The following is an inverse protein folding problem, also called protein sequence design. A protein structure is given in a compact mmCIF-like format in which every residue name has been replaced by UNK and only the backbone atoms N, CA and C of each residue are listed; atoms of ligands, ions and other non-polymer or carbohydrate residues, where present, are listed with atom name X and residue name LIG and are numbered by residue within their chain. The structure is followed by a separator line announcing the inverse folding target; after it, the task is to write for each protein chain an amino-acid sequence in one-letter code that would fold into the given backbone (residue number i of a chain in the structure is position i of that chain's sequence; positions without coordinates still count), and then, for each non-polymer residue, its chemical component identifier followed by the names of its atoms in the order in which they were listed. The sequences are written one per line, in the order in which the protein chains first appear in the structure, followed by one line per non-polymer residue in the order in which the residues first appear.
data_IF_406924726803
#
_entry.id   IF_406924726803
#
_cell.length_a   1.000
_cell.length_b   1.000
_cell.length_c   1.000
_cell.angle_alpha   90.00
_cell.angle_beta   90.00
_cell.angle_gamma   90.00
#
_symmetry.space_group_name_H-M   'P 1'
#
loop_
_entity.id
_entity.type
_entity.pdbx_description
1 polymer ?
#
# COMPACT_ATOMS: atom_id res chain seq x y z
N UNK A 1 -19.55 -38.05 -26.81
CA UNK A 1 -18.23 -36.40 -26.75
C UNK A 1 -17.99 -36.18 -25.95
N UNK A 2 -16.54 -36.47 -25.64
CA UNK A 2 -15.86 -36.18 -24.35
C UNK A 2 -15.19 -34.89 -25.38
N UNK A 3 -15.02 -34.89 -26.57
CA UNK A 3 -14.01 -33.45 -27.18
C UNK A 3 -14.79 -32.01 -27.35
N UNK A 4 -16.24 -32.20 -26.89
CA UNK A 4 -16.79 -31.47 -26.88
C UNK A 4 -16.69 -30.71 -25.50
N UNK A 5 -16.90 -31.42 -24.24
CA UNK A 5 -16.70 -31.53 -22.58
C UNK A 5 -15.57 -30.63 -22.31
N UNK A 6 -14.70 -30.75 -23.31
CA UNK A 6 -12.89 -30.39 -23.19
C UNK A 6 -12.89 -28.73 -24.26
N UNK A 7 -13.86 -28.30 -24.54
CA UNK A 7 -13.71 -26.74 -25.54
C UNK A 7 -13.78 -26.23 -24.22
N UNK A 8 -12.94 -25.21 -23.94
CA UNK A 8 -13.17 -24.05 -23.21
C UNK A 8 -13.29 -22.57 -24.27
N UNK A 9 -14.31 -21.94 -23.87
CA UNK A 9 -14.19 -20.44 -24.00
C UNK A 9 -14.10 -19.82 -22.99
N UNK A 10 -12.85 -18.62 -23.85
CA UNK A 10 -12.32 -18.06 -22.89
C UNK A 10 -12.62 -16.27 -23.38
N UNK A 11 -13.75 -15.57 -22.78
CA UNK A 11 -13.90 -14.47 -22.60
C UNK A 11 -12.61 -13.66 -22.98
N UNK A 12 -13.05 -13.12 -23.63
CA UNK A 12 -12.25 -11.74 -24.31
C UNK A 12 -11.50 -10.88 -23.26
N UNK A 13 -12.37 -10.32 -22.07
CA UNK A 13 -12.56 -9.99 -21.05
C UNK A 13 -10.98 -10.50 -19.86
N UNK A 14 -11.42 -11.93 -20.00
CA UNK A 14 -10.42 -12.78 -18.78
C UNK A 14 -8.36 -12.59 -19.55
N UNK A 15 -8.54 -11.48 -21.06
CA UNK A 15 -7.06 -11.53 -21.23
C UNK A 15 -6.83 -9.69 -21.54
N UNK A 16 -7.71 -8.82 -21.01
CA UNK A 16 -8.15 -7.62 -20.55
C UNK A 16 -7.76 -6.76 -19.14
N UNK A 17 -6.63 -7.05 -19.13
CA UNK A 17 -6.14 -6.59 -17.60
C UNK A 17 -5.51 -5.56 -17.76
N UNK A 18 -5.22 -4.47 -16.63
CA UNK A 18 -4.54 -3.45 -16.98
C UNK A 18 -3.26 -3.62 -16.41
N UNK A 19 -1.98 -2.99 -17.56
CA UNK A 19 -1.39 -3.29 -17.45
C UNK A 19 -0.33 -3.01 -16.07
N UNK A 20 0.06 -3.89 -14.95
CA UNK A 20 0.64 -3.40 -13.65
C UNK A 20 1.91 -2.67 -13.87
N UNK A 21 1.61 -1.76 -12.80
CA UNK A 21 2.97 -1.33 -13.00
C UNK A 21 3.72 -1.25 -11.81
N UNK A 22 5.29 -1.64 -12.20
CA UNK A 22 6.25 -2.37 -11.15
C UNK A 22 6.64 -1.08 -9.94
N UNK A 23 6.83 -1.12 -8.83
CA UNK A 23 7.54 -0.45 -7.89
C UNK A 23 9.05 -0.18 -8.15
N UNK A 24 9.26 0.82 -8.51
CA UNK A 24 10.91 1.16 -8.49
C UNK A 24 11.65 1.65 -7.41
N UNK A 25 12.66 0.14 -7.46
CA UNK A 25 13.05 0.20 -5.74
C UNK A 25 14.66 -0.10 -6.28
N UNK A 26 15.43 0.83 -6.89
CA UNK A 26 17.09 1.27 -7.00
C UNK A 26 18.07 0.77 -5.71
N UNK A 27 17.18 1.01 -4.55
CA UNK A 27 18.27 0.40 -3.52
C UNK A 27 17.91 -0.80 -2.88
N UNK A 28 17.43 -1.80 -3.02
CA UNK A 28 17.19 -3.08 -3.44
C UNK A 28 18.26 -3.69 -4.42
N UNK A 29 19.70 -3.49 -3.86
CA UNK A 29 21.06 -3.90 -4.73
C UNK A 29 20.85 -5.59 -5.13
N UNK A 30 19.71 -6.25 -5.00
CA UNK A 30 19.50 -7.56 -5.45
C UNK A 30 18.64 -7.83 -6.56
N UNK A 31 18.80 -7.72 -7.70
CA UNK A 31 18.08 -7.53 -8.94
C UNK A 31 17.36 -9.07 -9.12
N UNK A 32 16.20 -8.80 -8.92
CA UNK A 32 15.10 -9.39 -8.87
C UNK A 32 14.69 -9.24 -10.08
N UNK A 33 14.59 -10.44 -10.89
CA UNK A 33 14.08 -10.43 -12.36
C UNK A 33 13.01 -10.15 -12.59
N UNK A 34 11.95 -10.53 -11.60
CA UNK A 34 10.48 -10.86 -11.02
C UNK A 34 10.17 -8.97 -10.86
N UNK A 35 8.64 -8.37 -11.86
CA UNK A 35 8.50 -7.01 -11.55
C UNK A 35 8.27 -6.99 -10.14
N UNK A 36 8.14 -5.91 -8.90
CA UNK A 36 7.28 -5.99 -7.67
C UNK A 36 6.67 -4.81 -7.83
N UNK A 37 5.26 -5.28 -6.99
CA UNK A 37 4.01 -4.25 -7.20
C UNK A 37 3.39 -3.94 -5.76
N UNK A 38 4.09 -4.74 -5.09
CA UNK A 38 3.71 -4.18 -3.18
C UNK A 38 4.83 -4.54 -2.30
N UNK A 39 4.92 -3.61 -1.94
CA UNK A 39 5.82 -3.19 -0.99
C UNK A 39 5.24 -3.06 0.57
N UNK A 40 5.67 -3.50 1.61
CA UNK A 40 5.85 -3.23 2.99
C UNK A 40 6.63 -2.85 3.60
N UNK A 41 6.63 -1.56 4.30
CA UNK A 41 8.02 -1.08 5.05
C UNK A 41 7.66 -0.93 6.64
N UNK A 42 8.68 -1.66 7.28
CA UNK A 42 8.43 -1.56 8.81
C UNK A 42 9.36 -0.52 9.38
N UNK A 43 9.34 0.21 10.14
CA UNK A 43 9.87 1.59 10.67
C UNK A 43 9.93 1.49 11.97
N UNK A 44 11.01 1.88 12.56
CA UNK A 44 10.60 2.40 13.80
C UNK A 44 10.17 3.75 14.38
N UNK A 45 10.03 4.50 13.80
CA UNK A 45 9.17 5.65 14.44
C UNK A 45 8.01 6.20 12.68
N UNK A 46 7.10 6.64 13.64
CA UNK A 46 6.25 7.77 12.20
C UNK A 46 6.10 8.65 11.80
N UNK A 47 7.60 9.18 12.00
CA UNK A 47 7.66 10.41 11.57
C UNK A 47 8.23 10.11 9.51
N UNK A 48 7.89 11.60 9.41
CA UNK A 48 7.83 11.76 7.93
C UNK A 48 10.08 11.28 7.63
N UNK A 49 10.30 10.43 6.88
CA UNK A 49 11.62 10.42 6.43
C UNK A 49 12.01 10.42 5.10
N UNK A 50 13.35 10.84 4.84
CA UNK A 50 13.92 11.06 3.43
C UNK A 50 13.44 9.76 2.41
N UNK A 51 13.96 8.92 2.96
CA UNK A 51 13.21 7.46 2.39
C UNK A 51 11.73 7.17 1.52
N UNK A 52 10.99 7.75 2.77
CA UNK A 52 9.73 7.45 2.35
C UNK A 52 9.55 8.45 1.31
N UNK A 53 9.96 10.10 1.16
CA UNK A 53 10.02 10.95 0.48
C UNK A 53 10.56 10.97 -0.98
N UNK A 54 11.74 10.07 -0.85
CA UNK A 54 12.43 9.22 -2.03
C UNK A 54 11.53 8.51 -2.67
N UNK A 55 10.52 7.47 -1.69
CA UNK A 55 10.11 6.11 -2.47
C UNK A 55 9.07 6.82 -3.44
N UNK A 56 8.30 7.93 -2.92
CA UNK A 56 7.38 8.32 -3.52
C UNK A 56 7.63 9.60 -4.88
N UNK A 57 9.08 10.25 -4.65
CA UNK A 57 9.04 10.87 -5.77
C UNK A 57 9.68 9.85 -7.12
N UNK A 58 10.28 8.91 -6.80
CA UNK A 58 10.99 7.85 -7.93
C UNK A 58 9.88 6.83 -8.73
N UNK A 59 9.11 6.92 -7.55
CA UNK A 59 8.24 5.57 -8.08
C UNK A 59 6.89 7.05 -9.06
N UNK A 60 6.87 8.21 -9.19
CA UNK A 60 5.74 8.96 -9.68
C UNK A 60 6.84 9.07 -10.69
N UNK A 61 7.80 9.13 -10.57
CA UNK A 61 8.87 9.45 -11.66
C UNK A 61 9.08 8.75 -12.88
N UNK A 62 9.06 7.07 -12.87
CA UNK A 62 8.56 6.25 -13.11
C UNK A 62 7.56 5.78 -13.34
N UNK A 63 6.17 6.45 -13.36
CA UNK A 63 5.28 6.14 -13.65
C UNK A 63 4.57 6.65 -15.25
N UNK A 64 3.12 6.83 -15.21
CA UNK A 64 2.12 6.69 -16.30
C UNK A 64 2.07 8.19 -16.41
N UNK A 65 2.76 8.89 -15.20
CA UNK A 65 1.88 10.31 -15.22
C UNK A 65 0.19 10.64 -14.31
N UNK A 66 0.04 9.44 -14.11
CA UNK A 66 -1.38 9.30 -13.33
C UNK A 66 -0.87 9.92 -11.96
N UNK A 67 -2.40 9.68 -10.89
CA UNK A 67 -2.16 9.98 -9.58
C UNK A 67 -1.92 8.85 -8.48
N UNK A 68 -1.01 9.59 -7.41
CA UNK A 68 -0.55 8.69 -6.31
C UNK A 68 -2.07 8.74 -5.40
N UNK A 69 -2.77 7.44 -4.86
CA UNK A 69 -3.55 7.77 -3.64
C UNK A 69 -2.38 7.43 -2.37
N UNK A 70 -2.69 8.39 -1.45
CA UNK A 70 -1.90 8.85 -0.36
C UNK A 70 -3.35 8.48 0.64
N UNK A 71 -3.16 7.36 1.42
CA UNK A 71 -4.21 7.39 3.12
C UNK A 71 -3.33 7.62 3.87
N UNK A 72 -3.31 8.75 4.64
CA UNK A 72 -2.37 9.24 5.52
C UNK A 72 -3.47 8.64 7.22
N UNK A 73 -3.08 7.54 7.79
CA UNK A 73 -3.71 7.41 9.15
C UNK A 73 -3.03 8.17 10.02
N UNK A 74 -2.44 8.58 9.94
CA UNK A 74 -1.24 9.48 11.27
C UNK A 74 -1.12 11.38 10.83
N UNK A 75 -1.74 11.06 10.07
CA UNK A 75 -2.22 12.98 9.52
C UNK A 75 -0.08 13.54 9.44
N UNK A 76 0.65 12.71 8.63
CA UNK A 76 1.94 12.90 8.39
C UNK A 76 2.35 13.43 6.99
N UNK A 77 1.67 12.66 6.10
CA UNK A 77 2.04 13.43 4.45
C UNK A 77 1.30 14.77 4.35
N UNK A 78 0.37 15.10 5.26
CA UNK A 78 -0.03 16.52 4.67
C UNK A 78 0.71 17.63 4.67
N UNK A 79 2.20 17.89 5.52
CA UNK A 79 2.90 18.45 5.39
C UNK A 79 4.06 18.90 3.92
N UNK A 80 4.20 17.37 4.19
CA UNK A 80 5.20 17.18 3.56
C UNK A 80 4.74 17.03 1.56
N UNK A 81 3.69 16.70 1.87
CA UNK A 81 2.86 17.03 0.06
C UNK A 81 2.84 18.48 -0.16
N UNK A 82 2.65 19.52 0.73
CA UNK A 82 3.05 21.43 0.66
C UNK A 82 4.24 21.57 0.37
N UNK A 83 5.48 20.70 0.40
CA UNK A 83 6.69 21.01 0.11
C UNK A 83 6.75 21.75 -1.38
N UNK A 84 7.59 22.05 -1.94
CA UNK A 84 8.24 22.69 -3.35
C UNK A 84 8.28 21.70 -4.13
N UNK A 85 9.13 20.02 -3.35
CA UNK A 85 9.53 19.53 -4.63
C UNK A 85 8.67 18.39 -4.45
N UNK A 86 7.27 18.67 -3.96
CA UNK A 86 6.26 17.74 -4.87
C UNK A 86 4.94 18.76 -5.08
N UNK A 87 5.42 19.46 -5.89
CA UNK A 87 4.77 20.46 -6.83
C UNK A 87 4.11 19.88 -7.63
N UNK A 88 4.69 19.39 -8.39
CA UNK A 88 4.23 18.08 -9.75
C UNK A 88 3.55 17.25 -9.73
N UNK A 89 3.87 16.45 -8.03
CA UNK A 89 2.88 15.41 -8.00
C UNK A 89 1.44 15.56 -7.99
N UNK A 90 0.96 14.79 -8.95
CA UNK A 90 -0.53 14.08 -8.86
C UNK A 90 -1.10 13.53 -7.75
N UNK A 91 -1.50 13.88 -6.91
CA UNK A 91 -1.98 12.84 -5.92
C UNK A 91 -3.78 12.98 -5.60
N UNK A 92 -4.37 11.69 -4.86
CA UNK A 92 -5.67 12.20 -3.72
C UNK A 92 -4.88 11.72 -2.55
N UNK A 93 -5.55 12.50 -1.81
CA UNK A 93 -5.19 12.62 -0.20
C UNK A 93 -6.23 12.13 0.67
N UNK A 94 -6.02 11.25 1.45
CA UNK A 94 -7.20 11.07 2.45
C UNK A 94 -6.81 10.90 3.55
N UNK A 95 -7.33 12.07 4.65
CA UNK A 95 -7.03 11.45 6.10
C UNK A 95 -8.39 12.20 6.83
N UNK A 96 -9.00 11.37 7.07
CA UNK A 96 -10.47 11.37 7.84
C UNK A 96 -10.41 10.19 9.14
N UNK A 97 -11.39 10.59 9.56
CA UNK A 97 -12.02 9.78 11.29
C UNK A 97 -12.11 8.08 11.10
N UNK A 98 -12.65 8.30 9.24
CA UNK A 98 -13.05 6.59 9.07
C UNK A 98 -12.43 6.03 8.86
N UNK A 99 -11.03 6.81 8.07
CA UNK A 99 -10.04 5.69 7.57
C UNK A 99 -9.42 4.83 8.84
N UNK A 100 -9.40 5.97 9.98
CA UNK A 100 -8.31 5.30 11.20
C UNK A 100 -9.12 4.09 12.22
N UNK A 101 -9.90 3.45 11.41
CA UNK A 101 -10.27 1.79 11.83
C UNK A 101 -10.29 1.35 10.29
N UNK A 102 -10.15 0.00 10.32
CA UNK A 102 -9.70 -0.63 9.61
C UNK A 102 -10.77 -1.65 8.55
N UNK A 103 -12.54 -1.28 9.45
CA UNK A 103 -13.38 -1.29 8.53
C UNK A 103 -13.77 -0.48 7.55
N UNK A 104 -13.21 0.80 8.23
CA UNK A 104 -13.72 2.18 7.55
C UNK A 104 -12.49 2.30 6.30
N UNK A 105 -11.17 2.08 6.25
CA UNK A 105 -10.44 1.66 5.48
C UNK A 105 -10.89 0.76 4.41
N UNK A 106 -11.76 -0.41 4.52
CA UNK A 106 -12.04 -1.22 3.88
C UNK A 106 -12.93 -1.03 2.42
N UNK A 107 -13.98 -0.34 3.54
CA UNK A 107 -15.59 0.29 3.26
C UNK A 107 -14.65 1.82 2.21
N UNK A 108 -13.75 1.95 2.58
CA UNK A 108 -13.34 3.34 1.57
C UNK A 108 -12.49 2.46 0.39
N UNK A 109 -11.99 1.40 0.47
CA UNK A 109 -11.12 1.10 -0.96
C UNK A 109 -12.35 0.56 -1.45
N UNK A 110 -13.28 -0.36 -0.96
CA UNK A 110 -14.90 -0.99 -1.39
C UNK A 110 -15.08 -0.05 -2.27
N UNK A 111 -15.26 1.26 -1.97
CA UNK A 111 -16.37 2.20 -2.72
C UNK A 111 -15.38 2.79 -3.81
N UNK A 112 -13.74 3.26 -3.81
CA UNK A 112 -12.12 3.19 -4.97
C UNK A 112 -12.53 2.14 -5.73
N UNK A 113 -12.71 0.81 -5.57
CA UNK A 113 -13.15 -0.68 -6.57
C UNK A 113 -14.49 -0.50 -6.82
N UNK A 114 -15.28 0.02 -6.28
CA UNK A 114 -16.86 0.29 -7.51
C UNK A 114 -16.95 1.63 -8.04
N UNK A 115 -16.62 2.71 -7.39
CA UNK A 115 -16.95 3.70 -8.04
C UNK A 115 -15.62 4.95 -8.01
N UNK A 116 -14.55 4.55 -8.46
CA UNK A 116 -13.44 5.54 -8.24
C UNK A 116 -13.78 6.58 -8.17
N UNK A 117 -14.31 7.41 -9.34
CA UNK A 117 -14.38 8.74 -9.65
C UNK A 117 -15.17 9.26 -8.26
N UNK A 118 -16.63 8.70 -8.37
CA UNK A 118 -17.28 9.55 -6.61
C UNK A 118 -16.29 9.17 -6.10
N UNK A 119 -16.04 7.96 -5.63
CA UNK A 119 -15.22 8.22 -4.06
C UNK A 119 -14.14 9.03 -3.82
N UNK A 120 -13.07 9.08 -4.42
CA UNK A 120 -11.82 9.97 -5.17
C UNK A 120 -12.16 11.77 -4.44
N UNK A 121 -13.25 11.75 -5.52
CA UNK A 121 -13.59 13.40 -5.50
C UNK A 121 -14.68 13.79 -4.10
N UNK A 122 -15.39 12.50 -3.76
CA UNK A 122 -15.56 12.85 -2.22
C UNK A 122 -15.38 13.13 -1.15
N UNK A 123 -13.96 12.23 -1.11
CA UNK A 123 -13.67 11.57 0.04
C UNK A 123 -12.03 12.09 -0.34
N UNK A 124 -11.46 12.66 -1.01
CA UNK A 124 -9.74 13.14 -1.21
C UNK A 124 -9.67 14.44 -1.24
N UNK A 125 -9.09 15.12 -0.64
CA UNK A 125 -8.13 16.08 -1.21
C UNK A 125 -7.62 16.02 -2.75
N UNK A 126 -8.06 17.13 -3.51
CA UNK A 126 -7.61 16.80 -4.70
C UNK A 126 -6.60 18.15 -5.38
N UNK A 127 -5.46 17.65 -5.51
CA UNK A 127 -4.18 18.84 -6.28
C UNK A 127 -4.56 18.89 -7.43
N UNK A 128 -4.34 20.04 -7.82
CA UNK A 128 -4.73 20.58 -9.08
C UNK A 128 -4.34 19.58 -10.35
N UNK A 129 -5.16 19.75 -11.14
CA UNK A 129 -5.18 18.95 -12.18
C UNK A 129 -5.38 17.72 -12.00
N UNK A 130 -5.60 16.38 -11.13
CA UNK A 130 -5.69 15.40 -10.95
C UNK A 130 -7.21 14.87 -10.88
N UNK A 131 -8.36 15.72 -11.89
CA UNK A 131 -9.26 14.99 -11.98
C UNK A 131 -9.56 13.56 -12.27
N UNK A 132 -10.41 12.80 -11.17
CA UNK A 132 -10.22 11.22 -11.73
C UNK A 132 -11.08 10.69 -12.50
N UNK A 133 -11.46 11.20 -13.43
CA UNK A 133 -11.95 11.34 -14.45
C UNK A 133 -11.11 10.84 -15.71
N UNK A 134 -9.69 11.96 -15.63
CA UNK A 134 -8.93 12.04 -16.65
C UNK A 134 -7.41 11.69 -15.93
N UNK A 135 -7.39 10.71 -15.26
CA UNK A 135 -6.51 10.68 -14.12
C UNK A 135 -6.14 9.19 -13.75
N UNK A 136 -5.10 7.75 -14.42
CA UNK A 136 -4.88 7.16 -13.58
C UNK A 136 -4.25 7.02 -12.90
N UNK A 137 -5.00 5.89 -11.66
CA UNK A 137 -4.48 5.52 -9.99
C UNK A 137 -3.33 4.75 -10.48
N UNK A 138 -1.85 5.39 -10.26
CA UNK A 138 -0.79 4.45 -10.46
C UNK A 138 -0.28 3.45 -9.69
N UNK A 139 -0.44 4.35 -7.97
CA UNK A 139 -0.02 3.89 -6.90
C UNK A 139 -1.00 4.08 -5.66
N UNK A 140 -1.10 3.26 -4.62
CA UNK A 140 -1.55 3.46 -3.27
C UNK A 140 -0.37 3.28 -2.13
N UNK A 141 -0.46 4.95 -1.93
CA UNK A 141 0.60 4.36 0.41
C UNK A 141 -0.98 4.48 1.03
N UNK A 142 -0.74 3.58 1.85
CA UNK A 142 -1.30 3.79 3.11
C UNK A 142 -0.30 3.77 4.33
N UNK A 143 -0.56 4.66 5.15
CA UNK A 143 0.25 5.21 6.35
C UNK A 143 -0.22 5.35 7.91
N UNK A 144 0.07 4.79 8.79
CA UNK A 144 0.56 3.73 8.92
C UNK A 144 -0.73 2.06 10.10
N UNK A 145 0.09 1.14 8.97
CA UNK A 145 -1.17 0.48 9.28
C UNK A 145 -1.02 -0.55 11.07
N UNK A 146 -0.05 -0.41 11.67
CA UNK A 146 -0.28 -0.26 13.12
C UNK A 146 -1.06 -0.05 13.71
N UNK A 147 -1.55 1.26 13.63
CA UNK A 147 -2.72 2.13 14.09
C UNK A 147 -3.89 1.31 14.28
N UNK A 148 -3.75 0.45 12.89
CA UNK A 148 -5.66 -0.65 12.64
C UNK A 148 -5.42 -2.05 13.09
N UNK A 149 -4.18 -2.41 13.64
CA UNK A 149 -4.17 -3.59 14.50
C UNK A 149 -4.34 -3.86 15.48
N UNK A 150 -5.46 -4.19 15.57
CA UNK A 150 -5.88 -4.61 17.01
C UNK A 150 -5.57 -6.31 17.18
N UNK A 151 -4.77 -7.25 18.06
CA UNK A 151 -4.03 -7.92 18.03
C UNK A 151 -4.45 -9.56 17.49
N UNK A 152 -5.10 -9.71 17.06
CA UNK A 152 -6.07 -10.99 16.84
C UNK A 152 -7.26 -10.55 15.36
N UNK A 153 -7.66 -9.24 14.36
CA UNK A 153 -7.88 -9.71 13.24
C UNK A 153 -7.35 -9.80 12.08
N UNK A 154 -7.13 -11.07 11.99
CA UNK A 154 -6.88 -11.48 11.28
C UNK A 154 -8.22 -11.42 9.30
N UNK A 155 -9.14 -11.58 10.20
CA UNK A 155 -10.03 -11.64 9.06
C UNK A 155 -10.35 -10.27 8.27
N UNK A 156 -10.35 -9.11 8.79
CA UNK A 156 -10.44 -8.16 8.36
C UNK A 156 -8.82 -7.54 7.80
N UNK A 157 -7.65 -7.76 7.97
CA UNK A 157 -6.76 -8.00 7.23
C UNK A 157 -6.53 -8.83 6.23
N UNK A 158 -7.09 -10.14 5.92
CA UNK A 158 -7.81 -10.65 4.59
C UNK A 158 -8.55 -10.18 4.10
N UNK A 159 -9.46 -9.53 4.02
CA UNK A 159 -10.43 -9.01 3.62
C UNK A 159 -9.63 -7.25 3.20
N UNK A 160 -9.12 -6.95 3.31
CA UNK A 160 -7.71 -5.59 3.52
C UNK A 160 -7.14 -5.84 2.09
N UNK A 161 -6.45 -6.95 2.36
CA UNK A 161 -5.64 -7.95 1.45
C UNK A 161 -6.22 -8.04 -0.19
N UNK A 162 -7.55 -8.65 0.01
CA UNK A 162 -8.32 -9.05 -0.77
C UNK A 162 -8.73 -7.83 -1.87
N UNK A 163 -9.02 -6.74 -1.06
CA UNK A 163 -9.64 -5.03 -1.96
C UNK A 163 -8.88 -4.57 -1.89
N UNK A 164 -7.28 -4.84 -1.62
CA UNK A 164 -5.86 -4.25 -2.52
C UNK A 164 -5.56 -4.79 -3.53
N UNK A 165 -6.10 -6.26 -3.81
CA UNK A 165 -5.19 -6.91 -4.89
C UNK A 165 -6.41 -7.35 -5.55
N UNK A 166 -7.58 -7.03 -5.68
CA UNK A 166 -8.68 -6.45 -7.04
C UNK A 166 -8.79 -4.53 -7.43
N UNK A 167 -7.96 -3.87 -6.14
CA UNK A 167 -7.95 -2.71 -6.74
C UNK A 167 -6.71 -2.52 -8.06
N UNK A 168 -5.29 -3.15 -7.46
CA UNK A 168 -4.07 -3.48 -8.43
C UNK A 168 -4.38 -3.98 -9.83
N UNK A 169 -5.07 -5.17 -9.61
CA UNK A 169 -6.17 -5.73 -10.77
C UNK A 169 -6.74 -4.91 -11.73
N UNK A 170 -7.20 -4.57 -11.27
CA UNK A 170 -8.38 -3.47 -11.70
C UNK A 170 -7.98 -2.39 -12.51
N UNK A 171 -6.72 -1.59 -11.80
CA UNK A 171 -6.05 -0.17 -11.78
C UNK A 171 -5.32 -0.17 -12.13
N UNK A 172 -3.96 -1.57 -12.56
CA UNK A 172 -2.91 -2.02 -12.76
C UNK A 172 -1.53 -1.02 -11.83
N UNK A 173 -2.16 -0.54 -10.62
CA UNK A 173 -1.58 0.43 -9.48
C UNK A 173 -0.58 -0.73 -8.40
N UNK A 174 0.76 0.32 -8.42
CA UNK A 174 1.32 -0.29 -7.16
C UNK A 174 0.71 0.07 -6.00
N UNK A 175 1.44 -0.74 -4.93
CA UNK A 175 0.86 -0.25 -3.30
C UNK A 175 2.32 -0.33 -2.43
N UNK A 176 2.07 0.62 -1.61
CA UNK A 176 2.83 0.57 -0.69
C UNK A 176 2.59 0.88 0.72
N UNK A 177 2.83 0.19 1.88
CA UNK A 177 2.20 0.61 3.29
C UNK A 177 3.63 0.32 4.24
N UNK A 178 3.01 1.06 5.42
CA UNK A 178 4.09 0.91 6.48
C UNK A 178 3.46 0.67 7.48
N UNK A 179 4.27 0.29 8.57
CA UNK A 179 4.23 -0.93 9.93
C UNK A 179 5.14 0.04 10.97
N UNK A 180 5.00 0.11 12.26
CA UNK A 180 5.81 0.56 12.85
C UNK A 180 6.44 -1.46 13.04
N UNK A 181 7.25 -0.97 14.10
CA UNK A 181 8.33 -2.26 14.55
C UNK A 181 7.89 -3.38 15.54
N UNK A 182 8.53 -4.01 16.05
CA UNK A 182 8.14 -4.84 16.98
C UNK A 182 8.08 -4.20 18.65
N UNK A 183 9.03 -3.33 18.69
CA UNK A 183 9.06 -2.44 19.99
C UNK A 183 7.60 -1.84 20.33
N UNK A 184 6.99 -0.97 19.17
CA UNK A 184 5.55 -0.34 19.03
C UNK A 184 4.50 -1.29 19.73
N UNK A 185 4.89 -2.90 19.58
CA UNK A 185 3.65 -3.70 19.41
C UNK A 185 3.99 -4.21 20.78
N UNK A 186 4.37 -4.13 21.53
CA UNK A 186 5.25 -4.38 23.15
C UNK A 186 4.83 -3.55 24.47
N UNK A 187 4.24 -2.25 23.48
CA UNK A 187 3.53 -1.42 24.30
C UNK A 187 4.32 -0.70 25.22
N UNK A 188 4.03 0.52 26.32
CA UNK A 188 4.27 1.35 27.33
C UNK A 188 4.69 -0.14 28.50
N UNK A 189 6.62 -0.01 28.89
CA UNK A 189 6.72 -1.05 29.54
C UNK A 189 6.76 -2.56 29.26
N UNK A 190 6.61 -2.49 28.41
CA UNK A 190 6.21 -4.11 27.37
C UNK A 190 5.00 -4.67 28.16
N UNK A 191 3.86 -3.71 28.60
CA UNK A 191 2.51 -4.65 29.20
C UNK A 191 2.53 -5.47 28.25
N UNK A 192 2.37 -5.53 26.97
CA UNK A 192 1.69 -6.82 25.97
C UNK A 192 2.73 -7.23 25.44
N UNK A 193 2.71 -8.83 25.23
CA UNK A 193 3.53 -9.63 24.66
C UNK A 193 2.76 -10.25 23.34
N UNK A 194 3.56 -9.66 22.37
CA UNK A 194 3.20 -10.32 21.21
C UNK A 194 3.54 -11.84 20.89
N UNK A 195 2.31 -12.45 20.93
CA UNK A 195 2.05 -14.00 20.56
C UNK A 195 3.16 -13.78 18.89
N UNK A 196 4.07 -14.81 19.01
CA UNK A 196 5.09 -15.28 17.73
C UNK A 196 4.21 -16.33 17.21
N UNK A 197 3.43 -15.35 16.17
CA UNK A 197 2.72 -15.80 14.76
C UNK A 197 3.57 -15.28 13.22
N UNK A 198 4.66 -16.59 12.86
CA UNK A 198 5.41 -16.97 11.92
C UNK A 198 6.02 -15.73 11.33
N UNK A 199 7.37 -16.24 10.46
CA UNK A 199 8.63 -16.04 10.45
C UNK A 199 8.99 -14.68 10.49
N UNK A 200 8.32 -13.52 10.55
CA UNK A 200 8.39 -12.22 11.18
C UNK A 200 8.63 -11.29 11.86
N UNK A 201 7.99 -12.09 13.41
CA UNK A 201 8.07 -11.91 14.74
C UNK A 201 9.32 -11.50 14.87
N UNK A 202 10.45 -11.20 14.52
CA UNK A 202 11.85 -10.79 15.29
C UNK A 202 11.55 -9.09 14.60
N UNK A 203 10.69 -8.30 13.66
CA UNK A 203 10.80 -7.23 13.19
C UNK A 203 9.25 -6.60 13.18
N UNK A 204 7.92 -7.34 13.33
CA UNK A 204 6.63 -6.88 13.47
C UNK A 204 5.70 -7.85 14.13
N UNK A 205 5.01 -7.52 14.65
CA UNK A 205 3.84 -8.17 14.98
C UNK A 205 2.78 -7.84 14.30
N UNK A 206 2.65 -7.59 13.16
CA UNK A 206 1.88 -7.35 12.19
C UNK A 206 1.66 -8.86 11.60
N UNK A 207 0.12 -8.86 11.05
CA UNK A 207 -0.14 -10.37 10.46
C UNK A 207 0.54 -11.29 9.37
N UNK A 208 0.85 -11.94 9.36
CA UNK A 208 2.13 -12.93 8.59
C UNK A 208 1.11 -13.39 7.15
N UNK A 209 -0.21 -13.24 7.47
CA UNK A 209 -0.89 -13.44 5.84
C UNK A 209 -1.35 -12.53 5.44
N UNK A 210 -1.27 -11.44 5.96
CA UNK A 210 -0.83 -9.78 4.94
C UNK A 210 0.43 -10.21 4.10
N UNK A 211 1.51 -9.79 5.50
CA UNK A 211 2.65 -9.98 4.59
C UNK A 211 3.46 -10.97 3.59
N UNK A 212 2.69 -11.95 3.50
CA UNK A 212 3.15 -13.59 2.64
C UNK A 212 2.53 -13.20 1.32
N UNK A 213 1.76 -12.20 1.10
CA UNK A 213 1.23 -11.61 -0.08
C UNK A 213 2.04 -10.24 -0.53
N UNK A 214 2.47 -10.05 -0.03
CA UNK A 214 3.37 -8.52 -0.62
C UNK A 214 4.73 -8.92 -1.07
N UNK A 215 4.84 -8.16 -2.23
CA UNK A 215 5.86 -8.52 -2.85
C UNK A 215 7.39 -8.89 -2.28
N UNK A 216 7.76 -7.37 -1.58
CA UNK A 216 8.75 -6.83 -0.63
C UNK A 216 8.64 -6.27 0.44
N UNK A 217 9.19 -7.23 1.67
CA UNK A 217 9.15 -6.86 2.50
C UNK A 217 10.43 -6.31 2.88
N UNK A 218 10.29 -4.81 4.02
CA UNK A 218 11.60 -4.03 3.83
C UNK A 218 11.16 -3.70 5.68
N UNK A 219 12.34 -3.77 6.18
CA UNK A 219 12.47 -3.14 7.51
C UNK A 219 13.56 -2.17 7.65
N UNK A 220 13.85 -0.77 8.31
CA UNK A 220 14.17 0.40 8.38
C UNK A 220 15.41 0.25 9.42
N UNK A 221 16.21 0.83 9.58
CA UNK A 221 17.21 0.95 10.62
C UNK A 221 16.89 2.44 10.94
N UNK A 222 16.91 2.93 11.91
CA UNK A 222 16.58 4.44 12.64
C UNK A 222 17.82 5.27 11.61
N UNK A 223 18.82 4.59 10.94
CA UNK A 223 20.16 6.00 10.36
C UNK A 223 19.92 5.68 9.09
N UNK A 224 19.12 5.00 8.26
CA UNK A 224 19.48 5.33 6.96
C UNK A 224 19.70 4.00 6.29
N UNK A 225 19.73 3.06 6.71
CA UNK A 225 19.84 1.70 5.81
C UNK A 225 18.38 0.86 5.95
N UNK A 226 17.63 0.45 4.62
CA UNK A 226 16.73 -0.51 4.46
C UNK A 226 17.11 -2.38 4.14
N UNK A 227 16.92 -2.70 5.11
CA UNK A 227 16.99 -4.28 4.41
C UNK A 227 16.48 -5.10 4.30
N UNK A 228 16.31 -5.79 3.12
CA UNK A 228 14.87 -6.08 2.57
C UNK A 228 14.92 -7.37 3.66
N UNK A 229 14.21 -7.95 3.75
CA UNK A 229 13.84 -9.56 4.66
C UNK A 229 12.84 -10.56 3.87
N UNK A 230 12.01 -9.68 3.11
CA UNK A 230 11.12 -10.80 2.24
C UNK A 230 11.50 -10.65 0.57
N UNK A 231 11.21 -11.40 -0.70
CA UNK A 231 11.13 -11.29 -1.93
C UNK A 231 10.43 -12.11 -2.25
#
# INVERSE_FOLDING_TARGET
MEVLKHCKEYPLSQYYHTVPHSLNLQDVSEVTTTPKYSMHLIEPDFKMNEYKRQLLLRNYETGKSGAVLIIDIISIWKQTLKETRFENIKYWYVNSKEISTIEGLICFLGRVNANPIMALNKECLIRHGTNPANCSLDGIIIDNLSYLNTSDDFKSFNILKNMISNIQKAFGCWYISTSLDLEFSQGIEHSFYPKPIAPYTNFTAFPSNYLNDINIVMIRDSATHSKVIKK
#
